data_IF_235891900020
#
_entry.id   IF_235891900020
#
_cell.length_a   1.000
_cell.length_b   1.000
_cell.length_c   1.000
_cell.angle_alpha   90.00
_cell.angle_beta   90.00
_cell.angle_gamma   90.00
#
_symmetry.space_group_name_H-M   'P 1'
#
loop_
_entity.id
_entity.type
_entity.pdbx_description
1 polymer ?
#
# COMPACT_ATOMS: atom_id res chain seq x y z
N UNK A 1 7.06 -9.10 1.36
CA UNK A 1 8.16 -9.53 0.88
C UNK A 1 8.29 -11.07 0.42
N UNK A 2 8.10 -12.02 1.52
CA UNK A 2 8.67 -13.13 1.57
C UNK A 2 7.30 -13.98 0.48
N UNK A 3 6.37 -13.41 0.77
CA UNK A 3 4.85 -13.96 0.23
C UNK A 3 4.53 -14.16 -1.35
N UNK A 4 5.59 -13.08 -1.52
CA UNK A 4 5.51 -12.69 -2.45
C UNK A 4 6.88 -13.29 -3.74
N UNK A 5 7.88 -13.93 -2.92
CA UNK A 5 9.07 -14.96 -3.29
C UNK A 5 8.33 -15.94 -2.99
N UNK A 6 7.21 -16.59 -2.14
CA UNK A 6 7.43 -17.66 -2.53
C UNK A 6 6.04 -18.04 -3.40
N UNK A 7 5.27 -17.03 -3.74
CA UNK A 7 4.15 -17.09 -4.77
C UNK A 7 5.47 -17.30 -6.36
N UNK A 8 5.92 -16.73 -6.86
CA UNK A 8 6.90 -16.17 -7.37
C UNK A 8 8.07 -17.83 -7.44
N UNK A 9 8.04 -18.81 -6.66
CA UNK A 9 9.36 -19.41 -6.40
C UNK A 9 10.41 -19.07 -6.55
N UNK A 10 10.91 -17.79 -5.90
CA UNK A 10 11.82 -16.55 -5.76
C UNK A 10 12.81 -17.27 -4.23
N UNK A 11 13.66 -16.99 -4.15
CA UNK A 11 14.09 -17.02 -2.59
C UNK A 11 13.98 -15.40 -2.07
N UNK A 12 13.61 -15.72 -0.92
CA UNK A 12 13.04 -14.77 -0.13
C UNK A 12 15.07 -13.78 0.77
N UNK A 13 15.30 -12.87 0.08
CA UNK A 13 16.23 -12.29 0.73
C UNK A 13 16.05 -11.51 2.24
N UNK A 14 16.66 -12.03 3.31
CA UNK A 14 16.26 -11.42 4.74
C UNK A 14 17.05 -9.79 4.44
N UNK A 15 18.36 -10.10 3.54
CA UNK A 15 19.32 -8.90 4.06
C UNK A 15 19.21 -8.21 3.15
N UNK A 16 17.86 -7.98 2.50
CA UNK A 16 17.66 -6.94 1.53
C UNK A 16 18.30 -5.51 1.62
N UNK A 17 19.18 -4.76 1.37
CA UNK A 17 19.73 -3.65 1.25
C UNK A 17 19.07 -2.24 0.90
N UNK A 18 18.48 -2.55 0.21
CA UNK A 18 17.27 -1.55 -0.61
C UNK A 18 16.26 -1.82 -0.68
N UNK A 19 15.03 -1.08 -0.44
CA UNK A 19 13.73 -1.17 -0.90
C UNK A 19 13.93 -1.22 -2.51
N UNK A 20 12.44 -1.84 -2.76
CA UNK A 20 11.90 -1.94 -4.07
C UNK A 20 10.86 -0.88 -4.46
N UNK A 21 10.90 0.20 -4.96
CA UNK A 21 10.26 1.28 -5.49
C UNK A 21 9.50 1.03 -7.22
N UNK A 22 8.29 1.40 -6.79
CA UNK A 22 7.41 1.67 -8.24
C UNK A 22 6.71 2.35 -7.93
N UNK A 23 6.08 3.09 -9.65
CA UNK A 23 5.30 4.19 -9.39
C UNK A 23 4.01 3.34 -9.71
N UNK A 24 2.69 4.33 -9.09
CA UNK A 24 1.40 3.61 -8.96
C UNK A 24 0.86 4.81 -9.89
N UNK A 25 0.24 4.70 -11.13
CA UNK A 25 -0.68 5.60 -11.65
C UNK A 25 -2.07 5.67 -11.37
N UNK A 26 -2.56 6.95 -10.61
CA UNK A 26 -3.72 6.87 -10.09
C UNK A 26 -4.21 8.43 -10.80
N UNK A 27 -5.59 7.87 -11.55
CA UNK A 27 -6.58 8.55 -12.50
C UNK A 27 -7.31 9.45 -11.54
N UNK A 28 -8.17 8.59 -10.96
CA UNK A 28 -9.11 9.08 -9.69
C UNK A 28 -8.79 7.60 -8.88
N UNK A 29 -8.98 8.16 -7.30
CA UNK A 29 -8.78 7.73 -6.08
C UNK A 29 -10.00 7.25 -5.42
N UNK A 30 -10.12 5.85 -5.30
CA UNK A 30 -11.56 5.23 -4.74
C UNK A 30 -11.91 5.59 -3.55
N UNK A 31 -12.64 6.62 -3.06
CA UNK A 31 -13.00 6.43 -1.78
C UNK A 31 -13.56 5.67 -0.99
N UNK A 32 -14.09 5.61 0.12
CA UNK A 32 -14.53 4.85 1.18
C UNK A 32 -16.13 4.43 0.67
N UNK A 33 -16.95 3.37 0.59
CA UNK A 33 -17.82 2.70 -0.02
C UNK A 33 -17.83 2.95 -1.54
N UNK A 34 -17.05 3.38 -2.26
CA UNK A 34 -17.03 3.22 -3.65
C UNK A 34 -16.26 2.36 -4.24
N UNK A 35 -16.97 1.42 -5.46
CA UNK A 35 -16.54 0.12 -5.67
C UNK A 35 -15.08 0.18 -6.14
N UNK A 36 -14.12 -1.06 -6.22
CA UNK A 36 -13.27 -1.42 -7.19
C UNK A 36 -13.68 -1.99 -8.22
N UNK A 37 -13.18 -1.88 -9.26
CA UNK A 37 -13.16 -2.39 -10.59
C UNK A 37 -11.89 -3.51 -11.03
N UNK A 38 -12.90 -4.32 -11.00
CA UNK A 38 -12.18 -5.72 -10.56
C UNK A 38 -11.51 -6.27 -12.10
N UNK A 39 -11.78 -5.67 -13.30
CA UNK A 39 -11.10 -5.91 -14.37
C UNK A 39 -11.44 -7.19 -15.13
N UNK A 40 -12.58 -8.08 -14.46
CA UNK A 40 -12.21 -9.35 -14.32
C UNK A 40 -12.51 -10.39 -15.49
N UNK A 41 -12.71 -9.02 -16.99
CA UNK A 41 -12.03 -9.90 -18.25
C UNK A 41 -11.01 -9.59 -18.52
N UNK A 42 -9.94 -9.22 -18.19
CA UNK A 42 -8.62 -8.84 -18.53
C UNK A 42 -7.72 -10.01 -17.31
N UNK A 43 -7.99 -10.39 -16.23
CA UNK A 43 -6.93 -11.04 -15.51
C UNK A 43 -8.63 -11.39 -14.20
N UNK A 44 -8.05 -12.81 -14.05
CA UNK A 44 -8.65 -13.44 -13.00
C UNK A 44 -8.05 -13.47 -11.16
N UNK A 45 -6.96 -12.41 -11.05
CA UNK A 45 -6.03 -12.83 -9.54
C UNK A 45 -6.23 -11.62 -9.20
N UNK A 46 -7.50 -10.53 -8.58
CA UNK A 46 -6.91 -9.70 -8.24
C UNK A 46 -6.64 -10.12 -6.61
N UNK A 47 -5.61 -8.71 -6.15
CA UNK A 47 -5.83 -8.70 -4.99
C UNK A 47 -5.61 -7.91 -4.10
N UNK A 48 -5.84 -7.42 -3.15
CA UNK A 48 -5.71 -7.10 -1.57
C UNK A 48 -4.36 -6.64 -0.98
N UNK A 49 -3.81 -5.42 -0.60
CA UNK A 49 -2.44 -5.11 0.23
C UNK A 49 -3.20 -3.62 0.79
N UNK A 50 -3.27 -4.06 2.36
CA UNK A 50 -3.25 -2.76 3.25
C UNK A 50 -2.12 -1.90 3.53
N UNK A 51 -1.75 -0.71 3.14
CA UNK A 51 -1.14 0.19 3.20
C UNK A 51 -1.13 1.45 3.77
N UNK A 52 -0.12 1.82 4.71
CA UNK A 52 0.26 3.35 5.53
C UNK A 52 0.47 4.02 4.09
N UNK A 53 -0.31 4.76 3.93
CA UNK A 53 0.04 6.14 2.60
C UNK A 53 0.34 7.16 3.59
N UNK A 54 1.73 7.69 3.44
CA UNK A 54 2.39 8.99 4.01
C UNK A 54 1.88 9.78 2.99
N UNK A 55 1.84 10.92 3.25
CA UNK A 55 1.16 12.40 2.31
C UNK A 55 2.49 13.19 2.74
N UNK A 56 3.07 13.72 1.66
CA UNK A 56 4.27 14.75 1.65
C UNK A 56 3.15 16.34 1.71
N UNK A 57 3.77 17.03 3.05
CA UNK A 57 3.38 18.47 3.06
C UNK A 57 3.48 19.42 2.36
N UNK A 58 5.49 19.49 1.85
CA UNK A 58 5.99 20.23 1.88
C UNK A 58 7.13 19.42 0.96
N UNK A 59 7.61 20.59 -0.35
CA UNK A 59 8.31 20.02 -1.30
C UNK A 59 9.50 19.32 -0.48
N UNK A 60 10.07 18.21 -0.61
CA UNK A 60 11.46 17.78 -0.21
C UNK A 60 12.20 17.03 -0.80
N UNK A 61 13.47 17.95 -1.26
CA UNK A 61 15.09 17.44 -1.85
C UNK A 61 16.01 17.13 -0.74
N UNK A 62 16.99 16.30 -1.09
CA UNK A 62 17.83 16.20 -0.16
C UNK A 62 17.58 16.51 1.48
N UNK A 63 16.46 15.79 2.09
CA UNK A 63 15.92 15.66 3.09
C UNK A 63 16.68 14.44 4.12
N UNK A 64 17.40 14.83 5.36
CA UNK A 64 17.73 13.73 6.11
C UNK A 64 17.01 13.21 6.88
N UNK A 65 16.72 11.95 7.14
CA UNK A 65 15.91 11.28 7.87
C UNK A 65 15.40 11.08 9.38
N UNK A 66 16.63 12.18 9.94
CA UNK A 66 15.91 12.70 11.13
C UNK A 66 15.04 13.81 11.25
N UNK A 67 14.55 14.72 9.87
CA UNK A 67 14.36 16.05 9.58
C UNK A 67 12.73 15.61 8.77
N UNK A 68 12.86 14.22 8.07
CA UNK A 68 11.85 13.43 7.41
C UNK A 68 10.68 13.82 8.00
N UNK A 69 10.35 13.76 9.11
CA UNK A 69 8.78 14.13 9.84
C UNK A 69 8.16 15.49 9.34
N UNK A 70 9.00 16.24 9.25
CA UNK A 70 8.73 17.75 8.63
C UNK A 70 8.37 18.23 7.82
N UNK A 71 8.79 17.41 7.01
CA UNK A 71 7.49 17.23 5.43
C UNK A 71 6.90 16.45 5.40
N UNK A 72 5.99 15.59 6.46
CA UNK A 72 4.30 14.77 6.18
C UNK A 72 3.76 15.57 6.38
N UNK A 73 2.46 15.92 5.72
CA UNK A 73 1.81 16.44 5.92
C UNK A 73 0.49 15.45 7.15
N UNK A 74 0.75 14.19 6.53
CA UNK A 74 -0.26 13.19 7.65
C UNK A 74 -0.12 12.30 6.42
N UNK A 75 -1.36 11.15 7.54
CA UNK A 75 -1.57 9.66 6.84
C UNK A 75 -3.17 9.21 6.34
N UNK A 76 -2.86 8.57 5.83
CA UNK A 76 -4.19 7.71 5.30
C UNK A 76 -3.99 6.33 5.07
N UNK A 77 -5.61 5.66 4.64
CA UNK A 77 -4.99 4.09 4.30
C UNK A 77 -5.46 3.78 2.63
N UNK A 78 -4.58 3.13 2.21
CA UNK A 78 -4.38 2.69 0.86
C UNK A 78 -4.63 1.25 0.86
N UNK A 79 -5.42 1.09 -0.34
CA UNK A 79 -5.31 -0.30 -0.58
C UNK A 79 -4.94 -0.98 -1.90
N UNK A 80 -3.81 -0.86 -2.03
CA UNK A 80 -2.70 -1.55 -3.46
C UNK A 80 -3.00 -2.31 -3.77
N UNK A 81 -5.04 -2.48 -4.61
CA UNK A 81 -5.40 -2.95 -5.32
C UNK A 81 -3.89 -3.90 -6.72
N UNK A 82 -3.98 -5.12 -6.87
CA UNK A 82 -3.01 -5.63 -7.42
C UNK A 82 -3.84 -7.10 -8.28
N UNK A 83 -3.66 -6.86 -9.72
CA UNK A 83 -3.79 -7.69 -10.69
C UNK A 83 -2.14 -8.66 -10.99
N UNK A 84 -2.54 -9.49 -10.35
CA UNK A 84 -1.16 -10.66 -10.04
C UNK A 84 -0.76 -10.85 -11.04
N UNK A 85 -1.39 -11.47 -12.52
CA UNK A 85 -1.08 -11.98 -13.61
C UNK A 85 -0.53 -10.86 -14.71
N UNK A 86 -1.00 -9.89 -14.25
CA UNK A 86 -0.36 -8.77 -15.26
C UNK A 86 0.83 -7.92 -14.67
N UNK A 87 1.19 -8.38 -12.92
CA UNK A 87 1.76 -7.51 -12.88
C UNK A 87 3.28 -8.75 -13.03
N UNK A 88 3.05 -9.83 -12.70
CA UNK A 88 4.03 -10.75 -13.01
C UNK A 88 4.61 -10.95 -14.70
N UNK A 89 3.31 -10.60 -15.50
CA UNK A 89 3.11 -11.04 -16.96
C UNK A 89 4.53 -9.95 -17.53
N UNK A 90 4.90 -8.76 -17.09
CA UNK A 90 5.20 -7.29 -17.74
C UNK A 90 6.52 -7.15 -17.15
N UNK A 91 6.88 -8.35 -15.70
CA UNK A 91 8.34 -7.85 -14.97
C UNK A 91 8.21 -6.66 -14.28
N UNK A 92 7.43 -5.28 -14.71
CA UNK A 92 7.43 -4.36 -13.93
C UNK A 92 5.97 -4.44 -13.60
N UNK A 93 5.77 -4.07 -12.40
CA UNK A 93 4.47 -3.91 -11.73
C UNK A 93 3.52 -2.60 -12.05
N UNK A 94 3.94 -1.78 -12.40
CA UNK A 94 3.10 -0.38 -12.96
C UNK A 94 1.93 -0.87 -13.61
N UNK A 95 1.95 -1.70 -14.53
CA UNK A 95 0.38 -2.21 -15.10
C UNK A 95 -0.52 -3.23 -14.15
N UNK A 96 0.12 -3.92 -13.72
CA UNK A 96 -0.95 -4.60 -12.62
C UNK A 96 -1.24 -3.88 -11.29
N UNK A 97 -0.23 -2.82 -11.27
CA UNK A 97 -1.12 -1.64 -10.04
C UNK A 97 -1.99 -0.92 -10.18
N UNK A 98 -1.85 -0.17 -11.48
CA UNK A 98 -2.31 1.29 -12.49
C UNK A 98 -3.67 1.32 -12.82
N UNK A 99 -4.38 0.50 -12.66
CA UNK A 99 -5.76 -0.33 -13.70
C UNK A 99 -6.29 0.99 -12.98
N UNK A 100 -7.52 1.70 -13.57
CA UNK A 100 -8.35 2.27 -13.05
C UNK A 100 -9.55 1.32 -12.14
N UNK A 101 -9.79 2.51 -10.74
CA UNK A 101 -9.83 1.57 -9.49
C UNK A 101 -9.14 1.34 -8.86
N UNK A 102 -7.95 0.82 -9.14
CA UNK A 102 -7.34 0.41 -8.09
C UNK A 102 -6.36 0.99 -7.13
N UNK A 103 -7.02 2.35 -6.93
CA UNK A 103 -6.52 3.13 -5.73
C UNK A 103 -7.40 3.57 -4.57
N UNK A 104 -8.22 2.69 -3.82
CA UNK A 104 -8.93 3.12 -2.76
C UNK A 104 -7.90 3.47 -1.92
N UNK A 105 -8.49 4.80 -0.92
CA UNK A 105 -7.79 5.89 -0.66
C UNK A 105 -8.64 6.49 0.66
N UNK A 106 -8.02 6.75 1.69
CA UNK A 106 -9.41 7.07 2.66
C UNK A 106 -8.88 6.28 4.03
N UNK A 107 -10.63 6.35 4.55
CA UNK A 107 -11.45 7.50 4.57
C UNK A 107 -11.52 8.89 4.70
N UNK A 108 -10.38 9.58 5.52
CA UNK A 108 -9.93 10.60 5.31
C UNK A 108 -8.42 11.06 5.40
N UNK A 109 -7.87 11.74 5.74
CA UNK A 109 -6.15 12.02 5.97
C UNK A 109 -6.43 12.68 7.45
N UNK A 110 -5.39 12.23 8.65
CA UNK A 110 -5.32 12.45 9.73
C UNK A 110 -3.90 13.04 9.88
N UNK A 111 -3.85 14.38 10.40
CA UNK A 111 -2.51 15.07 10.27
C UNK A 111 -1.37 14.39 11.00
N UNK A 112 -0.04 14.67 10.61
CA UNK A 112 1.34 14.46 11.66
C UNK A 112 0.93 14.12 12.82
N UNK A 113 0.67 15.70 13.41
CA UNK A 113 0.58 15.62 14.55
C UNK A 113 -0.13 14.99 15.80
N UNK A 114 -1.16 14.57 15.05
CA UNK A 114 -2.19 13.36 15.48
C UNK A 114 -1.24 12.10 16.32
N UNK A 115 -0.24 12.02 15.96
CA UNK A 115 0.52 10.71 16.05
C UNK A 115 1.75 10.72 16.50
N UNK A 116 2.56 9.85 17.14
CA UNK A 116 3.83 9.92 17.77
C UNK A 116 4.70 9.78 16.31
N UNK A 117 6.11 10.07 16.35
CA UNK A 117 7.01 9.84 15.74
C UNK A 117 8.00 8.40 16.49
N UNK A 118 7.87 8.18 15.48
CA UNK A 118 7.52 7.02 14.07
C UNK A 118 6.08 6.66 14.80
N UNK A 119 4.62 6.63 13.81
CA UNK A 119 3.27 6.55 14.51
C UNK A 119 3.46 4.75 14.22
N UNK A 120 3.08 4.28 15.56
CA UNK A 120 3.26 3.02 15.47
C UNK A 120 1.65 2.14 15.90
N UNK A 121 1.41 1.75 14.49
CA UNK A 121 -0.28 1.61 14.60
C UNK A 121 -0.46 0.38 14.08
N UNK A 122 -1.93 -0.07 14.70
CA UNK A 122 -2.19 -1.25 14.15
C UNK A 122 -2.86 -1.23 12.53
N UNK A 123 -2.48 -2.12 11.91
CA UNK A 123 -2.78 -2.43 10.65
C UNK A 123 -3.29 -3.58 9.74
N UNK A 124 -4.34 -3.58 9.32
CA UNK A 124 -5.04 -5.06 9.27
C UNK A 124 -6.39 -4.98 8.10
N UNK A 125 -6.38 -6.13 7.48
CA UNK A 125 -7.80 -6.09 6.16
C UNK A 125 -8.34 -7.51 6.74
N UNK A 126 -9.85 -7.17 6.16
CA UNK A 126 -10.61 -7.86 6.00
C UNK A 126 -11.37 -7.94 4.79
N UNK A 127 -11.68 -9.75 4.17
CA UNK A 127 -12.38 -9.67 2.88
C UNK A 127 -13.92 -10.64 3.88
N UNK A 128 -15.00 -10.06 3.18
CA UNK A 128 -15.86 -10.33 3.66
C UNK A 128 -16.28 -10.36 5.30
N UNK A 129 -15.76 -9.99 6.23
CA UNK A 129 -14.93 -10.01 7.77
C UNK A 129 -14.42 -11.15 7.77
N UNK A 130 -14.01 -11.41 7.66
CA UNK A 130 -12.74 -12.41 7.90
C UNK A 130 -11.19 -11.72 7.71
N UNK A 131 -10.87 -11.63 8.79
CA UNK A 131 -9.36 -11.65 9.19
C UNK A 131 -8.25 -11.75 8.18
N UNK A 132 -7.60 -11.29 7.21
CA UNK A 132 -6.50 -11.64 6.01
C UNK A 132 -5.18 -10.48 6.88
N UNK A 133 -5.28 -9.63 6.70
CA UNK A 133 -3.81 -9.03 7.44
C UNK A 133 -3.79 -8.47 8.82
N UNK A 134 -3.05 -8.76 9.47
CA UNK A 134 -3.20 -8.48 10.60
C UNK A 134 -1.63 -8.15 11.17
N UNK A 135 -1.40 -6.80 11.35
CA UNK A 135 0.19 -6.06 12.14
C UNK A 135 0.39 -4.82 12.23
N UNK A 136 1.37 -4.30 12.17
CA UNK A 136 2.05 -3.02 13.23
C UNK A 136 3.16 -2.45 11.90
N UNK A 137 2.29 -1.30 12.16
CA UNK A 137 3.47 0.10 11.01
C UNK A 137 5.00 -0.02 11.78
N UNK A 138 4.98 -0.42 13.20
CA UNK A 138 6.48 -0.78 13.53
C UNK A 138 7.47 -1.76 13.05
N UNK A 139 6.27 -2.75 12.33
CA UNK A 139 7.19 -3.54 11.33
C UNK A 139 7.51 -3.14 10.43
N UNK A 140 8.04 -1.87 9.69
CA UNK A 140 8.12 -1.72 8.36
C UNK A 140 9.70 -2.71 8.20
N UNK A 141 9.89 -2.52 7.27
CA UNK A 141 11.24 -3.24 6.72
C UNK A 141 12.62 -1.75 6.94
N UNK A 142 11.64 -0.79 5.88
CA UNK A 142 12.43 0.85 5.69
C UNK A 142 11.57 1.51 6.64
N UNK A 143 12.23 2.40 7.14
CA UNK A 143 11.23 3.35 8.02
C UNK A 143 10.90 4.59 7.00
N UNK A 144 9.61 5.23 7.34
CA UNK A 144 9.47 6.35 6.60
C UNK A 144 10.57 7.61 6.63
N UNK A 145 11.31 7.90 7.55
CA UNK A 145 12.45 8.63 7.42
C UNK A 145 13.47 8.17 6.70
N UNK A 146 13.87 6.99 6.09
CA UNK A 146 14.69 6.00 5.17
C UNK A 146 14.29 6.28 4.17
N UNK A 147 12.73 6.17 3.82
CA UNK A 147 12.56 6.09 2.64
C UNK A 147 12.27 7.22 1.95
N UNK A 148 12.13 8.42 2.94
CA UNK A 148 11.77 10.14 2.67
C UNK A 148 13.51 10.69 1.98
N UNK A 149 14.39 10.35 2.73
CA UNK A 149 15.65 10.41 2.73
C UNK A 149 16.45 9.51 1.45
N UNK A 150 16.32 9.34 1.26
CA UNK A 150 16.94 7.81 -0.22
C UNK A 150 15.89 8.75 -1.04
N UNK A 151 15.00 8.82 -1.12
CA UNK A 151 14.08 9.08 -2.85
C UNK A 151 14.46 10.53 -2.34
N UNK A 152 14.02 11.38 -1.99
CA UNK A 152 14.56 12.84 -1.58
C UNK A 152 15.91 12.97 -1.99
N UNK A 153 16.97 12.18 -2.39
CA UNK A 153 18.05 12.43 -2.46
C UNK A 153 17.95 12.90 -3.49
N UNK A 154 17.53 11.96 -4.37
CA UNK A 154 17.47 11.61 -6.05
C UNK A 154 16.37 12.57 -6.83
N UNK A 155 15.34 12.69 -6.37
CA UNK A 155 14.45 13.20 -6.66
C UNK A 155 13.71 14.21 -5.93
N UNK A 156 12.95 15.91 -6.39
CA UNK A 156 12.10 16.38 -5.34
C UNK A 156 10.93 15.16 -5.40
N UNK A 157 10.82 14.96 -4.17
CA UNK A 157 9.21 14.61 -3.88
C UNK A 157 8.17 16.08 -3.18
N UNK A 158 7.47 16.43 -4.38
CA UNK A 158 6.89 17.33 -4.63
C UNK A 158 5.33 17.33 -3.15
N UNK A 159 4.92 18.25 -2.53
CA UNK A 159 3.76 18.23 -2.09
C UNK A 159 2.71 17.78 -2.41
N UNK A 160 2.30 17.09 -2.29
CA UNK A 160 1.01 16.11 -2.25
C UNK A 160 1.67 14.21 -2.68
N UNK A 161 2.84 14.17 -3.24
CA UNK A 161 3.20 12.95 -2.96
C UNK A 161 2.54 12.23 -2.50
N UNK A 162 2.51 11.09 -2.37
CA UNK A 162 1.61 9.80 -1.68
C UNK A 162 2.75 8.94 -1.56
N UNK A 163 3.64 8.24 -0.79
CA UNK A 163 4.26 7.23 0.19
C UNK A 163 3.55 5.94 0.34
N UNK A 164 3.15 4.74 -0.54
CA UNK A 164 2.83 4.04 0.29
C UNK A 164 3.22 2.74 0.41
N UNK A 165 3.65 2.52 1.81
CA UNK A 165 4.62 2.05 2.87
C UNK A 165 4.99 0.73 2.68
N UNK A 166 4.22 -0.45 1.80
CA UNK A 166 4.40 -1.76 1.62
C UNK A 166 3.20 -2.58 2.85
N UNK A 167 2.52 -3.46 1.93
CA UNK A 167 2.16 -4.13 2.62
C UNK A 167 2.67 -5.16 3.60
N UNK A 168 1.76 -6.01 4.83
CA UNK A 168 2.20 -6.84 5.91
C UNK A 168 1.79 -8.27 5.03
N UNK A 169 1.93 -9.42 5.82
CA UNK A 169 1.43 -10.56 5.18
C UNK A 169 0.15 -10.73 5.25
N UNK A 170 -0.39 -11.75 5.25
CA UNK A 170 -1.62 -12.23 4.04
C UNK A 170 -2.43 -11.38 3.42
N UNK A 171 -1.51 -11.07 2.05
CA UNK A 171 -2.34 -10.40 0.76
C UNK A 171 -2.91 -12.13 0.30
N UNK A 172 -3.82 -12.36 -0.27
CA UNK A 172 -4.36 -13.27 -1.30
C UNK A 172 -3.62 -13.94 -1.82
N UNK A 173 -2.55 -13.88 -2.60
CA UNK A 173 -1.42 -14.06 -2.93
C UNK A 173 -0.33 -15.18 -1.94
N UNK A 174 -0.89 -14.68 -0.57
CA UNK A 174 0.59 -15.43 0.47
C UNK A 174 -0.33 -16.86 0.70
N UNK A 175 -1.75 -16.79 0.66
CA UNK A 175 -2.00 -18.34 1.01
C UNK A 175 -2.11 -19.11 -0.09
N UNK A 176 -2.07 -20.66 0.85
CA UNK A 176 -2.13 -21.78 0.34
C UNK A 176 -3.09 -22.79 0.52
N UNK A 177 -3.99 -22.96 -1.00
CA UNK A 177 -4.37 -22.33 -2.28
C UNK A 177 -4.46 -20.49 -1.97
N UNK A 178 -3.67 -20.22 -3.19
CA UNK A 178 -4.57 -18.46 -3.12
C UNK A 178 -5.79 -17.95 -3.46
N UNK A 179 -5.45 -17.25 -2.02
CA UNK A 179 -7.14 -16.32 -2.08
C UNK A 179 -7.71 -15.12 -2.89
N UNK A 180 -7.75 -15.10 -4.18
CA UNK A 180 -7.75 -13.67 -4.48
C UNK A 180 -9.30 -13.49 -4.42
N UNK A 181 -9.23 -11.85 -4.40
CA UNK A 181 -10.83 -11.61 -4.53
C UNK A 181 -11.77 -11.75 -5.99
N UNK A 182 -13.13 -11.83 -5.91
CA UNK A 182 -13.92 -12.23 -6.91
C UNK A 182 -14.93 -10.61 -7.11
N UNK A 183 -15.72 -10.87 -8.15
CA UNK A 183 -16.66 -9.73 -8.07
C UNK A 183 -18.10 -9.92 -6.65
N UNK A 184 -18.50 -8.94 -6.06
CA UNK A 184 -19.09 -9.32 -5.00
C UNK A 184 -18.35 -9.16 -3.57
N UNK A 185 -17.33 -9.25 -3.39
CA UNK A 185 -16.24 -9.09 -2.29
C UNK A 185 -16.63 -8.12 -1.53
N UNK A 186 -16.26 -8.06 -0.59
CA UNK A 186 -16.11 -6.38 0.16
C UNK A 186 -14.67 -6.58 1.09
N UNK A 187 -14.11 -5.61 0.50
CA UNK A 187 -12.88 -5.53 1.39
C UNK A 187 -12.75 -4.45 2.50
N UNK A 188 -12.00 -4.44 4.04
CA UNK A 188 -12.05 -3.12 4.90
C UNK A 188 -10.60 -3.38 5.01
N UNK A 189 -9.98 -2.24 4.66
CA UNK A 189 -9.11 -2.06 5.84
C UNK A 189 -8.81 -0.66 6.45
N UNK A 190 -8.21 -1.24 7.45
CA UNK A 190 -8.01 -0.26 9.32
C UNK A 190 -6.80 -0.47 9.82
N UNK A 191 -6.76 1.14 9.87
CA UNK A 191 -5.15 1.45 10.27
C UNK A 191 -6.23 2.12 11.85
N UNK A 192 -5.37 1.58 13.25
CA UNK A 192 -5.59 2.21 14.28
C UNK A 192 -5.05 3.60 14.35
N UNK A 193 -6.22 4.41 14.81
CA UNK A 193 -6.40 6.24 14.24
C UNK A 193 -6.78 7.01 13.51
N UNK A 194 -6.68 5.93 12.08
CA UNK A 194 -7.38 6.58 10.90
C UNK A 194 -8.29 6.39 10.72
N UNK A 195 -8.68 5.08 10.81
CA UNK A 195 -10.47 4.74 10.66
C UNK A 195 -10.28 3.29 9.61
N UNK A 196 -11.20 3.05 8.95
CA UNK A 196 -11.66 1.78 7.80
C UNK A 196 -11.81 2.12 6.96
N UNK A 197 -11.52 1.89 5.89
CA UNK A 197 -11.53 2.42 4.36
C UNK A 197 -12.49 0.83 4.05
N UNK A 198 -13.81 0.85 3.51
CA UNK A 198 -14.15 -0.33 2.91
C UNK A 198 -14.91 -0.25 1.71
N UNK A 199 -14.76 -1.48 0.40
CA UNK A 199 -15.24 -1.22 -1.12
C UNK A 199 -15.40 -2.63 -1.27
N UNK A 200 -16.62 -2.36 -2.01
CA UNK A 200 -17.05 -3.59 -2.75
C UNK A 200 -16.67 -3.94 -3.44
N UNK A 201 -15.89 -4.57 -4.44
CA UNK A 201 -15.56 -5.07 -5.74
C UNK A 201 -16.51 -5.69 -6.81
N UNK A 202 -16.87 -4.54 -7.76
CA UNK A 202 -17.41 -5.25 -9.09
C UNK A 202 -16.44 -6.28 -10.00
#
# INVERSE_FOLDING_TARGET
>A
ARESARYKNETYDANRQYAVYFSKRVNEAVGDGAPIQGHFDLQQRLDYEVELAVIIGRDACRVPADQAFDYVFGYTILNDISAREIQTRHRQWYFGKSMDGFCPMGPWIVTEDEFDRPPVLRISSRVNGELRQDSSTGLLIFSIPQVIEELSHGMTLKAGTILSMGTPEGAGMGFDPPRFLKSGDVVSCEIQGIGTLTNPVL
#
